data_IF_740544664928
#
_entry.id   IF_740544664928
#
_cell.length_a   1.000
_cell.length_b   1.000
_cell.length_c   1.000
_cell.angle_alpha   90.00
_cell.angle_beta   90.00
_cell.angle_gamma   90.00
#
_symmetry.space_group_name_H-M   'P 1'
#
loop_
_entity.id
_entity.type
_entity.pdbx_description
1 polymer ?
#
# COMPACT_ATOMS: atom_id res chain seq x y z
N UNK A 1 -12.35 19.08 -6.42
CA UNK A 1 -12.02 19.12 -4.83
C UNK A 1 -11.34 17.91 -4.74
N UNK A 2 -10.80 17.43 -3.65
CA UNK A 2 -9.75 16.91 -3.23
C UNK A 2 -10.18 16.09 -1.85
N UNK A 3 -10.48 14.60 -2.54
CA UNK A 3 -11.40 13.65 -1.41
C UNK A 3 -9.90 13.01 -0.99
N UNK A 4 -9.45 12.50 0.29
CA UNK A 4 -8.94 11.64 0.99
C UNK A 4 -9.88 10.22 0.94
N UNK A 5 -8.81 9.23 1.10
CA UNK A 5 -9.42 7.96 1.11
C UNK A 5 -8.38 7.38 2.29
N UNK A 6 -8.88 6.65 2.76
CA UNK A 6 -8.36 5.22 4.39
C UNK A 6 -8.85 3.96 3.58
N UNK A 7 -8.52 3.35 3.82
CA UNK A 7 -9.37 1.91 3.74
C UNK A 7 -8.51 0.90 4.67
N UNK A 8 -9.12 0.37 5.53
CA UNK A 8 -8.91 -0.32 6.52
C UNK A 8 -9.91 -1.56 6.66
N UNK A 9 -8.62 -2.88 6.90
CA UNK A 9 -8.92 -3.63 7.70
C UNK A 9 -9.37 -3.92 8.63
N UNK A 10 -10.61 -4.69 9.09
CA UNK A 10 -11.60 -5.18 10.46
C UNK A 10 -11.20 -6.43 10.33
N UNK A 11 -10.71 -6.99 11.45
CA UNK A 11 -10.31 -7.98 12.09
C UNK A 11 -10.79 -8.56 13.61
N UNK A 12 -11.77 -9.31 13.86
CA UNK A 12 -12.36 -9.75 14.77
C UNK A 12 -12.95 -8.25 15.61
N UNK A 13 -14.08 -8.07 14.62
CA UNK A 13 -14.47 -6.05 15.28
C UNK A 13 -13.56 -4.73 15.76
N UNK A 14 -12.11 -5.08 15.04
CA UNK A 14 -11.67 -4.34 15.22
C UNK A 14 -10.64 -3.55 14.01
N UNK A 15 -10.06 -2.78 13.87
CA UNK A 15 -8.90 -2.23 13.29
C UNK A 15 -7.47 -2.46 13.86
N UNK A 16 -6.97 -3.33 13.12
CA UNK A 16 -5.60 -3.67 14.16
C UNK A 16 -4.69 -2.33 13.68
N UNK A 17 -4.42 -1.69 12.91
CA UNK A 17 -3.51 -1.13 12.31
C UNK A 17 -3.93 0.68 12.67
N UNK A 18 -4.81 0.76 13.14
CA UNK A 18 -6.03 1.99 13.73
C UNK A 18 -5.15 3.38 13.56
N UNK A 19 -4.04 3.04 14.46
CA UNK A 19 -3.08 4.40 15.25
C UNK A 19 -2.41 4.79 13.73
N UNK A 20 -2.14 3.93 12.89
CA UNK A 20 -0.90 3.79 11.85
C UNK A 20 -2.38 4.90 10.86
N UNK A 21 -3.34 4.22 10.44
CA UNK A 21 -3.95 5.00 9.43
C UNK A 21 -4.45 6.47 10.00
N UNK A 22 -4.89 6.78 11.47
CA UNK A 22 -5.21 7.95 12.41
C UNK A 22 -4.19 9.17 11.84
N UNK A 23 -3.03 8.45 12.01
CA UNK A 23 -1.62 9.41 11.27
C UNK A 23 -1.66 9.79 10.54
N UNK A 24 -1.54 9.03 9.61
CA UNK A 24 -1.78 9.08 8.24
C UNK A 24 -2.73 10.14 7.79
N UNK A 25 -4.07 9.62 8.40
CA UNK A 25 -5.29 10.41 7.69
C UNK A 25 -4.82 11.82 8.57
N UNK A 26 -4.79 11.92 9.26
CA UNK A 26 -4.29 13.98 10.06
C UNK A 26 -3.09 14.18 9.55
N UNK A 27 -2.06 13.59 9.30
CA UNK A 27 -1.27 14.31 8.11
C UNK A 27 -1.54 15.03 6.75
N UNK A 28 -2.71 14.10 6.42
CA UNK A 28 -3.26 14.42 5.06
C UNK A 28 -3.80 15.61 4.94
N UNK A 29 -4.86 15.27 5.97
CA UNK A 29 -6.04 16.36 6.46
C UNK A 29 -5.25 18.20 6.61
N UNK A 30 -4.12 18.06 7.56
CA UNK A 30 -3.32 19.18 7.71
C UNK A 30 -2.57 19.58 6.60
N UNK A 31 -1.79 19.13 5.55
CA UNK A 31 -1.25 19.44 4.68
C UNK A 31 -1.99 19.68 3.72
N UNK A 32 -2.96 19.20 2.85
CA UNK A 32 -3.87 19.72 2.13
C UNK A 32 -4.58 20.68 3.00
N UNK A 33 -4.88 21.07 3.68
CA UNK A 33 -6.17 22.28 4.42
C UNK A 33 -7.27 21.75 4.10
N UNK A 34 -7.70 20.29 4.63
CA UNK A 34 -8.74 19.95 4.68
C UNK A 34 -9.58 20.54 6.38
N UNK A 35 -10.97 20.64 6.51
CA UNK A 35 -11.58 21.01 7.71
C UNK A 35 -10.56 20.51 9.02
N UNK A 36 -10.37 21.33 9.97
CA UNK A 36 -10.21 20.65 11.25
C UNK A 36 -11.44 19.78 12.19
N UNK A 37 -11.15 18.66 12.57
CA UNK A 37 -11.79 17.86 13.18
C UNK A 37 -12.85 17.00 12.47
N UNK A 38 -12.20 16.56 11.03
CA UNK A 38 -12.11 15.14 10.61
C UNK A 38 -11.53 14.13 11.22
N UNK A 39 -12.08 13.01 11.57
CA UNK A 39 -11.25 12.13 12.23
C UNK A 39 -11.96 10.68 11.76
N UNK A 40 -11.03 9.98 12.03
CA UNK A 40 -11.40 8.36 11.45
C UNK A 40 -11.95 7.46 12.49
N UNK A 41 -12.83 8.11 13.73
CA UNK A 41 -13.16 7.56 15.06
C UNK A 41 -15.22 6.69 14.41
N UNK A 42 -15.49 7.11 13.62
CA UNK A 42 -16.42 7.09 13.58
C UNK A 42 -16.42 5.47 12.35
N UNK A 43 -15.26 5.54 12.11
CA UNK A 43 -14.85 4.13 11.01
C UNK A 43 -14.48 3.03 12.23
N UNK A 44 -13.93 3.64 12.96
CA UNK A 44 -13.52 2.65 14.29
C UNK A 44 -15.13 1.92 15.04
N UNK A 45 -16.12 2.88 15.43
CA UNK A 45 -17.39 2.22 16.08
C UNK A 45 -17.97 1.24 14.65
N UNK A 46 -18.16 1.46 13.46
CA UNK A 46 -18.94 1.01 12.12
C UNK A 46 -18.14 -0.57 11.84
N UNK A 47 -16.20 -0.27 12.34
CA UNK A 47 -15.68 -1.60 12.60
C UNK A 47 -16.28 -2.69 13.91
N UNK A 48 -16.77 -2.49 14.69
CA UNK A 48 -17.62 -2.99 16.46
C UNK A 48 -18.52 -3.66 15.28
N UNK A 49 -19.50 -3.54 14.57
CA UNK A 49 -20.62 -3.91 13.75
C UNK A 49 -19.93 -5.58 12.99
N UNK A 50 -18.87 -5.47 12.09
CA UNK A 50 -18.48 -6.22 11.41
C UNK A 50 -17.29 -7.24 11.91
N UNK A 51 -17.51 -8.83 12.05
CA UNK A 51 -16.37 -9.28 12.56
C UNK A 51 -15.25 -9.35 11.66
N UNK A 52 -15.47 -9.31 10.97
CA UNK A 52 -13.90 -9.38 9.11
C UNK A 52 -14.79 -8.63 8.34
N UNK A 53 -13.54 -7.77 7.73
CA UNK A 53 -13.91 -7.10 6.50
C UNK A 53 -13.40 -6.13 6.39
N UNK A 54 -13.42 -5.20 5.38
CA UNK A 54 -12.68 -3.73 5.18
C UNK A 54 -13.83 -2.18 4.98
N UNK A 55 -13.45 -1.45 6.01
CA UNK A 55 -13.81 0.10 5.88
C UNK A 55 -13.27 0.72 5.04
N UNK A 56 -13.69 1.43 4.55
CA UNK A 56 -13.27 2.29 3.12
C UNK A 56 -13.76 3.72 4.01
N UNK A 57 -13.07 4.94 3.48
CA UNK A 57 -13.55 6.33 4.50
C UNK A 57 -13.48 7.26 3.36
N UNK A 58 -14.13 7.89 2.33
CA UNK A 58 -13.61 8.95 1.79
C UNK A 58 -14.19 10.41 2.68
N UNK A 59 -13.09 11.18 2.53
CA UNK A 59 -13.48 12.56 3.76
C UNK A 59 -12.30 13.80 2.68
N UNK A 60 -13.48 14.70 3.07
CA UNK A 60 -13.64 16.38 2.23
C UNK A 60 -13.55 17.61 2.63
N UNK A 61 -14.03 18.59 1.85
CA UNK A 61 -14.34 19.74 2.63
C UNK A 61 -15.76 19.86 3.36
N UNK A 62 -16.69 18.80 2.66
CA UNK A 62 -18.13 18.33 2.99
C UNK A 62 -18.13 17.30 4.45
N UNK A 63 -17.32 16.53 4.39
CA UNK A 63 -17.10 15.54 5.70
C UNK A 63 -16.58 14.41 5.17
N UNK A 64 -17.16 13.40 5.96
CA UNK A 64 -16.93 12.07 6.10
C UNK A 64 -17.60 11.19 5.68
N UNK A 65 -17.53 9.94 4.47
CA UNK A 65 -17.96 8.73 3.87
C UNK A 65 -17.80 7.55 4.62
N UNK A 66 -18.10 6.64 5.41
CA UNK A 66 -18.12 5.68 5.20
C UNK A 66 -18.65 4.50 4.62
N UNK A 67 -17.82 3.68 3.87
CA UNK A 67 -18.30 2.27 3.56
C UNK A 67 -17.39 0.86 3.76
N UNK A 68 -18.42 -0.26 3.73
CA UNK A 68 -18.08 -1.34 3.97
C UNK A 68 -18.36 -2.19 2.77
N UNK A 69 -17.10 -3.89 2.80
CA UNK A 69 -17.34 -4.73 2.36
C UNK A 69 -16.42 -5.98 2.86
N UNK A 70 -16.79 -6.83 2.13
CA UNK A 70 -16.03 -8.10 2.43
C UNK A 70 -14.92 -8.25 2.36
N UNK A 71 -13.75 -8.56 3.18
CA UNK A 71 -12.45 -9.22 2.50
C UNK A 71 -12.01 -10.31 1.32
N UNK A 72 -11.08 -10.15 0.78
CA UNK A 72 -10.84 -11.12 -0.42
C UNK A 72 -9.18 -11.07 0.22
N UNK A 73 -8.87 -12.63 0.53
CA UNK A 73 -7.38 -13.14 0.79
C UNK A 73 -6.30 -12.67 -0.18
N UNK A 74 -5.47 -12.17 0.13
CA UNK A 74 -4.08 -11.97 -0.85
C UNK A 74 -3.81 -13.00 -1.66
N UNK A 75 -3.64 -12.91 -3.04
CA UNK A 75 -2.96 -14.32 -3.60
C UNK A 75 -1.58 -14.05 -4.49
N UNK A 76 -1.04 -14.56 -4.47
CA UNK A 76 0.39 -14.59 -4.98
C UNK A 76 0.46 -14.11 -7.65
N UNK A 77 0.64 -12.60 -6.98
CA UNK A 77 0.44 -12.02 -8.29
C UNK A 77 1.66 -12.00 -9.44
N UNK A 78 1.31 -11.92 -10.85
CA UNK A 78 1.90 -11.56 -11.40
C UNK A 78 2.01 -9.93 -11.75
N UNK A 79 3.37 -9.29 -11.77
CA UNK A 79 3.44 -7.84 -12.09
C UNK A 79 4.16 -7.28 -13.22
N UNK A 80 3.63 -6.09 -13.80
CA UNK A 80 4.41 -5.53 -14.75
C UNK A 80 4.89 -4.01 -14.39
N UNK A 81 6.04 -3.83 -14.75
CA UNK A 81 6.23 -2.19 -14.60
C UNK A 81 5.91 -1.61 -15.73
N UNK A 82 5.37 -0.37 -14.88
CA UNK A 82 4.96 0.79 -16.09
C UNK A 82 5.69 2.01 -16.11
N UNK A 83 6.00 2.84 -17.21
CA UNK A 83 6.94 3.89 -16.96
C UNK A 83 5.62 5.39 -16.34
N UNK A 84 6.41 5.76 -16.16
CA UNK A 84 5.53 7.42 -16.09
C UNK A 84 4.85 7.70 -14.32
N UNK A 85 5.61 7.15 -13.29
CA UNK A 85 5.19 7.66 -12.12
C UNK A 85 5.68 8.94 -11.73
N UNK A 86 4.28 9.24 -11.07
CA UNK A 86 4.25 10.69 -10.28
C UNK A 86 4.11 10.74 -9.09
N UNK A 87 4.77 11.59 -8.08
CA UNK A 87 5.00 11.56 -6.89
C UNK A 87 3.13 11.60 -6.21
N UNK A 88 2.92 10.84 -5.64
CA UNK A 88 1.43 10.69 -4.51
C UNK A 88 1.35 10.49 -3.26
N UNK A 89 1.99 11.68 -2.80
CA UNK A 89 1.82 11.09 -0.88
C UNK A 89 0.80 11.39 -0.13
N UNK A 90 -0.08 11.80 -0.45
CA UNK A 90 -1.63 11.74 -0.18
C UNK A 90 -2.53 10.59 -0.62
N UNK A 91 -3.30 10.02 0.30
CA UNK A 91 -3.91 9.07 -0.47
C UNK A 91 -5.16 9.34 -1.05
N UNK A 92 -5.87 9.87 -2.22
CA UNK A 92 -6.95 10.28 -2.42
C UNK A 92 -7.20 9.77 -3.65
N UNK A 93 -8.96 10.66 -4.16
CA UNK A 93 -9.57 9.70 -5.15
C UNK A 93 -9.11 9.56 -6.52
N UNK A 94 -7.91 10.64 -6.50
CA UNK A 94 -7.50 11.12 -7.81
C UNK A 94 -6.14 9.67 -8.32
N UNK A 95 -6.67 8.96 -9.22
CA UNK A 95 -6.09 7.68 -8.97
C UNK A 95 -5.56 7.46 -10.87
N UNK A 96 -5.89 8.22 -11.17
CA UNK A 96 -5.62 8.12 -12.83
C UNK A 96 -4.30 7.42 -13.18
N UNK A 97 -3.57 7.58 -12.80
CA UNK A 97 -2.11 7.01 -12.97
C UNK A 97 -1.97 5.75 -12.68
N UNK A 98 -2.77 5.20 -11.64
CA UNK A 98 -2.65 3.86 -10.96
C UNK A 98 -3.83 3.37 -11.90
N UNK A 99 -4.54 3.57 -12.10
CA UNK A 99 -5.69 2.93 -12.82
C UNK A 99 -5.64 2.71 -14.41
N UNK A 100 -4.41 3.61 -14.69
CA UNK A 100 -3.48 3.80 -16.06
C UNK A 100 -2.29 2.70 -16.19
N UNK A 101 -1.81 2.48 -15.24
CA UNK A 101 -0.99 1.51 -15.05
C UNK A 101 -1.72 0.31 -15.01
N UNK A 102 -2.71 -0.04 -14.24
CA UNK A 102 -3.11 -1.30 -13.69
C UNK A 102 -3.62 -2.36 -15.10
N UNK A 103 -4.54 -1.00 -16.15
CA UNK A 103 -5.33 -1.08 -17.25
C UNK A 103 -4.43 -1.84 -18.63
N UNK A 104 -2.76 -1.09 -17.73
CA UNK A 104 -1.69 -1.34 -18.90
C UNK A 104 -1.37 -2.67 -18.66
N UNK A 105 -1.38 -3.12 -17.41
CA UNK A 105 -0.77 -4.24 -17.12
C UNK A 105 -1.62 -5.80 -16.93
N UNK A 106 -2.79 -5.69 -16.88
CA UNK A 106 -3.79 -6.58 -17.23
C UNK A 106 -3.85 -6.73 -19.13
N UNK A 107 -3.86 -5.67 -19.56
CA UNK A 107 -3.64 -6.05 -21.10
C UNK A 107 -2.49 -6.81 -21.45
N UNK A 108 -1.63 -6.78 -20.69
CA UNK A 108 -0.08 -7.29 -20.93
C UNK A 108 -0.08 -8.89 -20.18
N UNK A 109 -1.56 -9.37 -19.39
CA UNK A 109 -1.73 -10.69 -19.02
C UNK A 109 -1.23 -11.07 -17.52
N UNK A 110 -1.00 -9.76 -16.81
CA UNK A 110 -0.34 -9.37 -15.70
C UNK A 110 -1.72 -9.49 -14.44
N UNK A 111 -1.36 -9.65 -13.18
CA UNK A 111 -2.26 -9.36 -12.28
C UNK A 111 -2.25 -7.66 -11.52
N UNK A 112 -1.57 -6.82 -11.34
CA UNK A 112 -1.49 -5.79 -11.07
C UNK A 112 -0.04 -5.04 -12.14
N UNK A 113 -0.10 -3.64 -11.48
CA UNK A 113 1.20 -2.48 -11.93
C UNK A 113 1.99 -2.52 -11.00
N UNK A 114 3.65 -2.38 -11.21
CA UNK A 114 4.54 -1.31 -10.27
C UNK A 114 4.73 0.07 -11.62
N UNK A 115 4.54 0.77 -10.65
CA UNK A 115 4.62 1.90 -11.23
C UNK A 115 6.57 2.06 -10.99
N UNK A 116 6.83 2.97 -12.26
CA UNK A 116 8.20 3.31 -12.26
C UNK A 116 8.58 4.88 -12.94
N UNK A 117 9.75 5.55 -12.21
CA UNK A 117 10.15 6.50 -12.39
C UNK A 117 10.91 6.97 -13.73
N UNK A 118 11.65 7.67 -14.41
CA UNK A 118 11.70 8.00 -15.33
C UNK A 118 13.20 7.81 -15.61
N UNK A 119 13.88 7.95 -13.97
CA UNK A 119 15.11 6.96 -14.32
C UNK A 119 15.30 5.19 -13.63
N UNK A 120 13.98 4.44 -14.21
CA UNK A 120 13.81 3.21 -14.28
C UNK A 120 14.15 2.71 -12.63
N UNK A 121 13.45 3.65 -11.84
CA UNK A 121 13.29 3.15 -10.81
C UNK A 121 12.50 2.57 -9.99
N UNK A 122 12.32 1.37 -9.86
CA UNK A 122 10.80 1.52 -8.87
C UNK A 122 10.19 1.95 -7.54
N UNK A 123 9.04 2.58 -8.06
CA UNK A 123 8.41 3.34 -6.86
C UNK A 123 7.18 2.40 -6.06
N UNK A 124 5.82 2.47 -6.65
CA UNK A 124 4.82 1.95 -5.55
C UNK A 124 4.22 0.91 -6.27
N UNK A 125 3.23 0.17 -6.16
CA UNK A 125 2.03 -0.63 -7.09
C UNK A 125 0.96 0.04 -7.21
N UNK A 126 -0.18 -0.32 -7.99
CA UNK A 126 -1.43 0.68 -7.58
C UNK A 126 -1.97 0.44 -6.59
N UNK A 127 -2.21 -0.38 -5.62
CA UNK A 127 -2.60 -0.38 -4.03
C UNK A 127 -1.68 -0.41 -2.74
N UNK A 128 -0.86 -0.91 -4.06
CA UNK A 128 0.16 -1.39 -2.53
C UNK A 128 1.93 -0.87 -2.33
N UNK A 129 2.34 -0.93 -1.29
CA UNK A 129 4.01 -0.41 -1.01
C UNK A 129 4.63 -1.48 -1.72
N UNK A 130 5.78 -1.54 -2.17
CA UNK A 130 7.07 -2.19 -2.66
C UNK A 130 7.83 -2.66 -1.99
N UNK A 131 8.60 -3.64 -1.32
CA UNK A 131 9.19 -4.18 -0.66
C UNK A 131 10.38 -5.36 -1.03
N UNK A 132 11.36 -5.30 -0.71
CA UNK A 132 12.65 -6.77 -0.60
C UNK A 132 13.57 -6.35 0.27
N UNK A 133 14.20 -7.91 0.17
CA UNK A 133 15.29 -7.78 0.96
C UNK A 133 16.63 -7.91 0.31
N UNK A 134 17.63 -7.16 1.32
CA UNK A 134 18.82 -7.18 0.98
C UNK A 134 19.91 -8.14 2.03
N UNK A 135 20.72 -7.48 1.64
CA UNK A 135 21.86 -7.71 3.11
C UNK A 135 21.84 -7.04 4.79
N UNK A 136 21.64 -5.85 4.06
CA UNK A 136 20.77 -5.14 5.28
C UNK A 136 19.64 -5.18 6.05
N UNK A 137 19.09 -5.50 4.92
CA UNK A 137 17.36 -5.93 5.95
C UNK A 137 16.21 -5.65 4.96
N UNK A 138 15.20 -5.62 5.20
CA UNK A 138 14.59 -4.99 5.10
C UNK A 138 14.03 -3.60 3.95
N UNK A 139 13.92 -3.99 2.80
CA UNK A 139 13.99 -2.36 1.95
C UNK A 139 12.83 -2.05 1.45
N UNK A 140 12.70 -0.52 1.26
CA UNK A 140 11.43 -0.07 -0.03
C UNK A 140 11.49 0.99 -0.48
N UNK A 141 11.06 1.81 -1.34
CA UNK A 141 11.36 2.99 -2.46
C UNK A 141 11.34 3.99 -0.87
N UNK A 142 12.48 5.25 -1.26
CA UNK A 142 12.34 6.00 -0.22
C UNK A 142 11.14 7.00 -0.02
N UNK A 143 10.59 7.34 0.71
CA UNK A 143 9.52 8.53 0.73
C UNK A 143 10.23 9.67 -0.06
N UNK A 144 11.38 10.31 -0.47
CA UNK A 144 11.95 10.91 -1.00
C UNK A 144 11.22 11.11 -2.63
N UNK A 145 11.00 9.91 -3.10
CA UNK A 145 10.35 9.73 -4.42
C UNK A 145 9.04 10.24 -4.65
N UNK A 146 8.49 10.65 -3.05
CA UNK A 146 6.70 10.83 -3.60
C UNK A 146 6.22 9.54 -2.88
N UNK A 147 6.22 8.58 -2.98
CA UNK A 147 5.80 7.17 -2.95
C UNK A 147 4.52 7.78 -1.92
N UNK A 148 3.64 7.17 -1.60
CA UNK A 148 2.75 7.04 -0.49
C UNK A 148 3.32 6.56 0.56
N UNK A 149 3.10 7.34 1.81
CA UNK A 149 3.75 6.85 3.42
C UNK A 149 2.36 5.65 3.64
N UNK A 150 2.61 4.64 3.12
CA UNK A 150 2.12 3.42 2.80
C UNK A 150 1.63 3.04 4.61
N UNK A 151 0.60 2.47 4.78
CA UNK A 151 0.54 2.27 6.27
C UNK A 151 1.30 0.76 6.97
N UNK A 152 1.39 -0.31 5.74
CA UNK A 152 2.38 -1.38 5.49
C UNK A 152 3.72 -1.20 5.60
N UNK A 153 4.14 -0.02 5.11
CA UNK A 153 5.65 0.65 5.25
C UNK A 153 5.52 1.10 6.45
N UNK A 154 4.65 2.00 7.80
CA UNK A 154 4.77 2.27 9.02
C UNK A 154 4.71 0.39 9.38
N UNK A 155 4.02 0.14 9.53
CA UNK A 155 3.77 -1.02 10.11
C UNK A 155 5.28 -1.99 10.14
N UNK A 156 5.78 -1.93 8.99
CA UNK A 156 6.93 -2.73 9.25
C UNK A 156 8.27 -2.21 9.56
N UNK A 157 8.29 -0.51 10.33
CA UNK A 157 9.17 0.22 10.53
C UNK A 157 9.13 0.14 11.86
N UNK A 158 7.67 -0.16 12.67
CA UNK A 158 7.80 -0.68 13.82
C UNK A 158 7.97 -2.09 14.51
N UNK A 159 8.07 -2.64 13.21
CA UNK A 159 8.21 -4.33 13.38
C UNK A 159 10.02 -4.35 13.51
N UNK A 160 10.72 -3.51 13.12
CA UNK A 160 11.98 -3.55 13.15
C UNK A 160 12.61 -2.53 12.14
N UNK A 161 13.75 -2.53 11.60
CA UNK A 161 14.81 -1.68 10.59
C UNK A 161 14.41 -1.84 9.06
N UNK A 162 13.44 -0.76 8.83
CA UNK A 162 13.27 -0.87 7.39
C UNK A 162 14.17 0.22 6.45
N UNK A 163 14.88 -0.04 5.83
CA UNK A 163 15.54 0.19 4.29
C UNK A 163 14.62 1.38 3.74
N UNK A 164 15.60 2.32 4.03
CA UNK A 164 14.75 3.41 2.16
C UNK A 164 16.18 2.90 1.32
N UNK A 165 15.79 2.33 -0.02
CA UNK A 165 16.79 2.33 -0.79
C UNK A 165 16.03 2.86 -2.30
N UNK A 166 16.85 3.32 -3.08
CA UNK A 166 16.29 3.21 -4.88
C UNK A 166 16.64 1.67 -5.41
N UNK A 167 16.04 1.17 -6.17
CA UNK A 167 15.94 -0.06 -6.94
C UNK A 167 15.77 -0.34 -8.04
N UNK A 168 16.70 -0.12 -9.31
CA UNK A 168 16.03 -0.59 -10.71
C UNK A 168 15.27 -1.77 -10.95
N UNK A 169 14.10 -1.78 -11.80
CA UNK A 169 13.46 -2.75 -11.47
C UNK A 169 14.26 -4.36 -11.84
N UNK A 170 14.99 -4.19 -12.44
CA UNK A 170 15.48 -5.75 -13.21
C UNK A 170 16.47 -6.37 -12.18
N UNK A 171 16.72 -5.79 -10.87
CA UNK A 171 17.07 -6.13 -9.91
C UNK A 171 16.06 -6.11 -8.93
N UNK A 172 15.15 -6.41 -8.75
CA UNK A 172 13.99 -6.90 -8.21
C UNK A 172 13.57 -8.53 -7.89
N UNK A 173 13.24 -8.82 -9.21
CA UNK A 173 13.25 -10.44 -8.94
C UNK A 173 14.33 -10.93 -8.62
N UNK A 174 15.36 -11.37 -8.64
CA UNK A 174 16.83 -11.70 -8.12
C UNK A 174 16.78 -11.48 -6.59
N UNK A 175 16.42 -10.26 -6.41
CA UNK A 175 15.78 -9.90 -4.67
C UNK A 175 14.95 -10.43 -4.03
N UNK A 176 13.66 -11.27 -4.27
CA UNK A 176 12.51 -11.22 -3.73
C UNK A 176 12.11 -10.60 -3.04
N UNK A 177 11.46 -9.57 -4.29
CA UNK A 177 10.60 -8.64 -3.89
C UNK A 177 9.24 -9.16 -3.70
N UNK A 178 8.19 -8.53 -2.72
CA UNK A 178 7.22 -8.90 -2.47
C UNK A 178 6.19 -7.36 -2.51
N UNK A 179 5.01 -7.01 -2.41
CA UNK A 179 4.03 -6.24 -1.89
C UNK A 179 3.38 -5.95 -0.35
N UNK A 180 2.89 -5.45 0.02
CA UNK A 180 1.93 -5.32 1.38
C UNK A 180 1.37 -3.95 1.11
N UNK A 181 -0.13 -4.14 1.87
CA UNK A 181 -0.62 -2.63 2.53
C UNK A 181 -1.48 -3.30 3.17
N UNK A 182 -2.23 -2.01 4.00
CA UNK A 182 -3.18 -2.52 5.20
C UNK A 182 -4.03 -3.28 4.81
N UNK A 183 -4.99 -3.97 3.79
CA UNK A 183 -5.85 -4.74 4.12
C UNK A 183 -5.82 -6.20 3.19
N UNK A 184 -4.70 -5.93 2.97
CA UNK A 184 -4.16 -7.48 2.23
C UNK A 184 -3.14 -8.50 3.85
N UNK A 185 -2.41 -7.09 3.87
CA UNK A 185 -0.93 -7.43 4.47
C UNK A 185 -0.09 -7.72 3.45
N UNK A 186 1.23 -8.46 3.72
CA UNK A 186 1.82 -9.22 2.53
C UNK A 186 1.66 -9.59 1.51
N UNK A 187 1.61 -9.39 0.60
CA UNK A 187 1.07 -10.46 -1.32
C UNK A 187 2.36 -10.69 -1.62
N UNK A 188 2.67 -11.83 -1.66
CA UNK A 188 3.48 -12.50 -2.58
C UNK A 188 3.63 -12.28 -4.18
N UNK A 189 4.71 -11.74 -4.92
CA UNK A 189 5.10 -11.11 -6.28
C UNK A 189 5.67 -12.29 -6.64
N UNK A 190 4.94 -13.53 -7.68
CA UNK A 190 5.26 -14.46 -8.16
C UNK A 190 6.58 -14.18 -9.40
N UNK A 191 5.92 -12.82 -10.05
CA UNK A 191 6.43 -12.77 -11.52
C UNK A 191 6.30 -11.19 -11.36
N UNK A 192 7.68 -11.15 -12.24
CA UNK A 192 7.52 -9.87 -12.47
C UNK A 192 8.35 -9.09 -13.61
N UNK A 193 7.65 -8.35 -14.96
CA UNK A 193 8.40 -8.57 -16.27
C UNK A 193 8.53 -9.49 -16.87
N UNK A 194 8.03 -11.10 -16.23
CA UNK A 194 7.70 -12.39 -17.10
C UNK A 194 9.19 -13.09 -16.44
N UNK A 195 9.62 -12.86 -15.59
CA UNK A 195 10.33 -13.07 -14.81
C UNK A 195 10.24 -13.70 -13.42
N UNK A 196 10.24 -15.09 -12.82
CA UNK A 196 10.06 -15.58 -11.60
C UNK A 196 10.77 -14.96 -10.57
N UNK A 197 10.12 -14.23 -9.97
CA UNK A 197 10.42 -13.37 -8.20
C UNK A 197 10.72 -14.77 -7.74
N UNK A 198 11.96 -14.73 -7.36
CA UNK A 198 12.88 -15.85 -5.98
C UNK A 198 12.04 -15.22 -4.73
N UNK A 199 11.42 -16.99 -4.17
CA UNK A 199 11.02 -16.45 -2.79
C UNK A 199 11.70 -16.55 -1.80
N UNK A 200 11.68 -15.91 -0.84
CA UNK A 200 12.52 -15.29 0.48
C UNK A 200 11.59 -16.27 2.11
N UNK A 201 12.23 -16.88 2.91
CA UNK A 201 11.41 -17.28 3.88
C UNK A 201 11.03 -16.29 4.66
N UNK A 202 12.13 -15.28 4.77
CA UNK A 202 11.87 -14.18 5.55
C UNK A 202 10.46 -13.36 5.16
N UNK A 203 10.15 -13.36 4.10
CA UNK A 203 8.94 -13.01 3.78
C UNK A 203 7.39 -13.70 4.67
N UNK A 204 8.16 -15.30 4.35
CA UNK A 204 6.92 -15.75 5.21
C UNK A 204 6.92 -15.28 6.63
N UNK A 205 7.74 -15.47 7.35
CA UNK A 205 8.07 -15.29 8.52
C UNK A 205 7.40 -13.55 8.89
N UNK A 206 7.48 -12.67 8.06
CA UNK A 206 7.15 -11.47 7.86
C UNK A 206 5.51 -11.51 8.09
N UNK A 207 4.79 -11.84 6.87
CA UNK A 207 3.54 -12.04 6.73
C UNK A 207 3.24 -13.11 8.33
N UNK A 208 3.84 -13.98 8.83
CA UNK A 208 2.95 -14.10 10.33
C UNK A 208 2.76 -13.34 10.99
N UNK A 209 3.53 -12.40 11.21
CA UNK A 209 3.63 -11.47 12.43
C UNK A 209 3.11 -9.88 12.00
N UNK A 210 2.76 -9.64 10.59
CA UNK A 210 2.04 -8.48 10.37
C UNK A 210 1.13 -7.93 10.82
N UNK A 211 0.10 -8.21 11.79
CA UNK A 211 -1.03 -8.14 11.97
C UNK A 211 -0.47 -8.55 13.67
N UNK A 212 -1.06 -7.43 14.26
CA UNK A 212 -0.88 -7.37 15.84
C UNK A 212 -1.84 -8.30 16.51
#
# INVERSE_FOLDING_TARGET
MTTLIETMRIRRGRIPLFHLHAGRFAASVAALGLPDGLSLDDAAREANHLPDGVVRVEADAQGIRITSRSHESPRPMAVRSVPGYRPYPHKTTDRSQFSGACATALGLGADDALLVTDAGEAAEGTIWSLFWWDRTGLCTPPLALGVLPGVARARFAEMGSLCEARLPVPALAIRGCFAANAVRGVIPIRELDGALVRADERTVRLAARFWP
#
